data_IF_650582639717
#
_entry.id   IF_650582639717
#
_cell.length_a   1.000
_cell.length_b   1.000
_cell.length_c   1.000
_cell.angle_alpha   90.00
_cell.angle_beta   90.00
_cell.angle_gamma   90.00
#
_symmetry.space_group_name_H-M   'P 1'
#
loop_
_entity.id
_entity.type
_entity.pdbx_description
1 polymer ?
#
# COMPACT_ATOMS: atom_id res chain seq x y z
N UNK A 1 2.03 4.15 -19.13
CA UNK A 1 1.38 4.89 -17.60
C UNK A 1 1.39 3.87 -16.41
N UNK A 2 2.09 3.42 -15.43
CA UNK A 2 1.35 2.91 -14.63
C UNK A 2 0.57 4.01 -13.77
N UNK A 3 -0.83 3.52 -13.64
CA UNK A 3 -1.33 4.21 -12.62
C UNK A 3 -1.43 4.08 -11.03
N UNK A 4 -1.11 5.06 -11.04
CA UNK A 4 -0.84 5.07 -9.05
C UNK A 4 -2.68 4.66 -9.06
N UNK A 5 -2.46 3.41 -8.41
CA UNK A 5 -3.75 2.89 -8.02
C UNK A 5 -3.62 1.81 -6.39
N UNK A 6 -4.98 1.48 -6.37
CA UNK A 6 -5.18 0.82 -4.50
C UNK A 6 -5.67 -0.51 -5.05
N UNK A 7 -6.00 -1.60 -4.46
CA UNK A 7 -6.40 -2.86 -4.72
C UNK A 7 -7.58 -2.93 -4.56
N UNK A 8 -8.46 -3.17 -5.56
CA UNK A 8 -9.94 -3.15 -6.06
C UNK A 8 -10.40 -1.68 -6.00
N UNK A 9 -9.81 -0.87 -6.51
CA UNK A 9 -10.11 0.51 -6.51
C UNK A 9 -9.63 1.39 -7.87
N UNK A 10 -10.93 1.85 -8.40
CA UNK A 10 -10.87 2.25 -10.02
C UNK A 10 -10.30 4.39 -9.41
N UNK A 11 -9.23 4.81 -10.39
CA UNK A 11 -9.35 5.83 -10.11
C UNK A 11 -9.87 6.86 -11.70
N UNK A 12 -10.58 7.63 -11.36
CA UNK A 12 -11.38 8.32 -12.30
C UNK A 12 -10.58 9.90 -12.20
N UNK A 13 -9.91 10.38 -13.15
CA UNK A 13 -9.86 12.00 -13.64
C UNK A 13 -10.36 12.44 -14.90
N UNK A 14 -11.18 13.62 -13.72
CA UNK A 14 -12.09 14.18 -15.21
C UNK A 14 -11.86 15.90 -14.90
N UNK A 15 -11.50 16.75 -15.71
CA UNK A 15 -11.55 18.60 -16.28
C UNK A 15 -13.01 19.04 -15.78
N UNK A 16 -13.19 19.64 -14.95
CA UNK A 16 -14.10 20.27 -14.54
C UNK A 16 -14.69 21.33 -14.52
N UNK A 17 -13.39 22.09 -14.66
CA UNK A 17 -12.77 23.35 -15.21
C UNK A 17 -11.96 23.45 -16.07
N UNK A 18 -11.65 24.63 -16.78
CA UNK A 18 -10.42 24.92 -17.55
C UNK A 18 -8.74 24.78 -16.11
N UNK A 19 -8.06 23.59 -16.11
CA UNK A 19 -7.17 23.33 -15.16
C UNK A 19 -7.38 23.08 -13.73
N UNK A 20 -8.52 22.73 -13.85
CA UNK A 20 -9.01 22.04 -12.37
C UNK A 20 -9.78 20.87 -12.69
N UNK A 21 -9.17 19.80 -11.94
CA UNK A 21 -9.25 18.30 -12.22
C UNK A 21 -10.29 17.80 -10.79
N UNK A 22 -11.25 16.83 -11.08
CA UNK A 22 -11.73 15.98 -10.16
C UNK A 22 -11.30 14.89 -10.41
N UNK A 23 -10.20 14.29 -9.55
CA UNK A 23 -9.68 13.12 -8.71
C UNK A 23 -10.65 12.19 -8.12
N UNK A 24 -10.90 11.13 -8.55
CA UNK A 24 -12.04 10.38 -8.02
C UNK A 24 -11.94 8.78 -7.86
N UNK A 25 -11.43 8.05 -5.90
CA UNK A 25 -11.43 7.06 -5.87
C UNK A 25 -12.72 6.05 -5.80
N UNK A 26 -13.33 5.02 -6.56
CA UNK A 26 -14.26 4.59 -6.09
C UNK A 26 -14.12 2.83 -6.00
N UNK A 27 -14.65 2.48 -4.86
CA UNK A 27 -14.63 1.15 -5.15
C UNK A 27 -15.72 0.52 -4.63
N UNK A 28 -15.78 -0.98 -5.50
CA UNK A 28 -16.82 -1.62 -5.12
C UNK A 28 -18.04 -1.58 -4.25
N UNK A 29 -19.22 -1.15 -3.86
CA UNK A 29 -20.08 -1.21 -2.41
C UNK A 29 -20.45 0.52 -1.68
N UNK A 30 -19.68 1.51 -3.07
CA UNK A 30 -20.35 3.14 -2.67
C UNK A 30 -19.03 3.73 -2.12
N UNK A 31 -17.98 3.30 -1.73
CA UNK A 31 -16.28 4.12 -1.04
C UNK A 31 -16.22 4.80 -1.78
N UNK A 32 -15.91 5.76 -1.72
CA UNK A 32 -15.48 6.94 -2.34
C UNK A 32 -14.47 7.36 -1.26
N UNK A 33 -13.23 8.00 -2.08
CA UNK A 33 -12.53 9.33 -1.76
C UNK A 33 -12.16 10.00 -3.04
N UNK A 34 -12.55 11.59 -2.91
CA UNK A 34 -12.19 12.36 -4.10
C UNK A 34 -11.53 13.65 -3.40
N UNK A 35 -10.95 14.33 -4.49
CA UNK A 35 -10.83 16.05 -4.47
C UNK A 35 -11.00 16.56 -5.54
N UNK A 36 -10.96 17.84 -5.42
CA UNK A 36 -10.80 18.86 -6.62
C UNK A 36 -10.17 19.75 -6.49
N UNK A 37 -9.23 19.82 -7.51
CA UNK A 37 -7.68 20.38 -7.33
C UNK A 37 -7.05 20.23 -8.55
N UNK A 38 -5.90 20.87 -9.22
CA UNK A 38 -4.72 20.74 -10.08
C UNK A 38 -4.25 19.59 -10.18
N UNK A 39 -4.35 18.45 -11.12
CA UNK A 39 -3.89 16.97 -11.60
C UNK A 39 -2.63 16.90 -11.36
N UNK A 40 -1.95 17.47 -10.26
CA UNK A 40 -0.54 17.63 -10.04
C UNK A 40 -0.47 15.36 -9.19
N UNK A 41 0.70 15.07 -9.34
CA UNK A 41 0.92 13.87 -8.90
C UNK A 41 0.89 13.92 -6.92
N UNK A 42 0.87 15.03 -6.37
CA UNK A 42 0.64 15.39 -4.79
C UNK A 42 -0.90 15.23 -4.68
N UNK A 43 -1.56 15.37 -5.30
CA UNK A 43 -3.34 15.47 -5.34
C UNK A 43 -3.73 13.80 -5.89
N UNK A 44 -2.51 13.78 -6.68
CA UNK A 44 -2.83 12.06 -6.62
C UNK A 44 -2.86 10.90 -5.55
N UNK A 45 -1.80 11.51 -4.73
CA UNK A 45 -0.72 10.59 -3.94
C UNK A 45 -1.90 11.40 -2.33
N UNK A 46 -2.37 12.17 -2.21
CA UNK A 46 -3.69 12.37 -1.07
C UNK A 46 -4.58 12.23 -1.56
N UNK A 47 -5.43 11.59 -2.97
CA UNK A 47 -6.61 11.33 -2.90
C UNK A 47 -5.94 9.63 -2.68
N UNK A 48 -5.24 8.45 -3.08
CA UNK A 48 -4.70 7.85 -2.69
C UNK A 48 -4.43 7.67 -1.35
N UNK A 49 -4.05 8.26 -0.52
CA UNK A 49 -4.05 8.14 0.92
C UNK A 49 -5.20 8.31 1.45
N UNK A 50 -6.24 9.24 1.24
CA UNK A 50 -7.22 8.76 1.65
C UNK A 50 -8.29 7.81 1.43
N UNK A 51 -8.17 7.01 -0.14
CA UNK A 51 -8.93 5.95 0.18
C UNK A 51 -8.18 4.78 0.53
N UNK A 52 -6.69 4.82 0.71
CA UNK A 52 -5.74 3.95 1.54
C UNK A 52 -6.90 4.01 3.50
N UNK A 53 -6.97 5.12 3.76
CA UNK A 53 -7.26 5.13 5.32
C UNK A 53 -8.91 4.79 5.19
N UNK A 54 -9.49 4.83 4.24
CA UNK A 54 -11.10 4.59 4.13
C UNK A 54 -10.82 2.57 4.55
N UNK A 55 -10.12 2.50 3.29
CA UNK A 55 -9.80 0.91 3.49
C UNK A 55 -9.28 0.22 5.23
N UNK A 56 -8.15 0.80 5.61
CA UNK A 56 -7.86 0.63 7.07
C UNK A 56 -9.00 0.56 7.83
N UNK A 57 -9.66 1.57 8.00
CA UNK A 57 -11.05 2.07 8.70
C UNK A 57 -11.73 1.08 8.85
N UNK A 58 -12.63 0.59 7.76
CA UNK A 58 -13.88 -0.56 7.48
C UNK A 58 -14.07 -1.73 6.72
N UNK A 59 -12.29 -1.83 6.29
CA UNK A 59 -12.41 -3.08 5.58
C UNK A 59 -12.04 -4.81 6.51
N UNK A 60 -12.67 -5.54 6.53
CA UNK A 60 -12.61 -6.73 7.05
C UNK A 60 -11.73 -7.84 6.63
N UNK A 61 -11.10 -7.11 5.45
CA UNK A 61 -9.45 -7.79 4.95
C UNK A 61 -8.52 -7.03 4.92
N UNK A 62 -8.27 -6.41 5.83
CA UNK A 62 -7.22 -4.77 5.66
C UNK A 62 -5.96 -5.86 5.64
N UNK A 63 -5.50 -6.70 6.20
CA UNK A 63 -4.14 -7.47 5.62
C UNK A 63 -3.93 -8.03 4.37
N UNK A 64 -4.77 -8.57 3.78
CA UNK A 64 -4.86 -9.21 2.49
C UNK A 64 -4.90 -7.83 1.88
N UNK A 65 -5.56 -6.68 1.52
CA UNK A 65 -5.41 -5.60 0.89
C UNK A 65 -4.21 -4.99 1.39
N UNK A 66 -3.44 -4.90 2.27
CA UNK A 66 -2.02 -4.15 2.84
C UNK A 66 -0.80 -4.80 1.88
N UNK A 67 -1.38 -6.30 2.03
CA UNK A 67 -0.05 -7.67 1.00
C UNK A 67 -0.52 -6.79 -0.68
N UNK A 68 -1.87 -7.21 -1.18
CA UNK A 68 -2.02 -6.71 -2.34
C UNK A 68 -1.54 -5.39 -2.57
N UNK A 69 -1.58 -4.10 -1.93
CA UNK A 69 -1.03 -3.13 -2.17
C UNK A 69 0.43 -2.67 -2.70
N UNK A 70 1.32 -3.40 -1.49
CA UNK A 70 2.86 -3.75 -1.43
C UNK A 70 3.18 -4.60 -2.92
N UNK A 71 2.19 -4.98 -3.10
CA UNK A 71 2.48 -6.08 -4.30
C UNK A 71 2.46 -5.41 -5.71
N UNK A 72 1.47 -4.62 -5.52
CA UNK A 72 0.98 -3.59 -6.74
C UNK A 72 1.98 -2.37 -6.96
N UNK A 73 2.73 -2.23 -5.89
CA UNK A 73 4.09 -0.91 -5.71
C UNK A 73 5.13 -1.70 -6.03
N UNK A 74 5.56 -2.64 -5.75
CA UNK A 74 6.55 -3.08 -6.49
C UNK A 74 6.29 -3.87 -7.93
N UNK A 75 5.70 -3.71 -8.51
CA UNK A 75 5.21 -3.98 -9.47
C UNK A 75 6.35 -3.54 -10.60
N UNK A 76 6.96 -4.37 -11.28
CA UNK A 76 8.43 -4.33 -12.31
C UNK A 76 9.49 -4.53 -11.13
N UNK A 77 9.62 -5.30 -9.90
CA UNK A 77 10.71 -5.36 -8.96
C UNK A 77 10.73 -7.06 -9.36
N UNK A 78 12.06 -7.34 -9.15
CA UNK A 78 12.30 -9.01 -9.22
C UNK A 78 12.23 -9.47 -7.61
N UNK A 79 10.83 -9.68 -7.64
CA UNK A 79 10.17 -10.26 -6.27
C UNK A 79 10.77 -11.69 -6.27
N UNK A 80 12.06 -12.22 -5.06
CA UNK A 80 12.14 -13.24 -4.76
C UNK A 80 11.34 -14.42 -4.07
N UNK A 81 10.57 -13.83 -3.47
CA UNK A 81 9.36 -14.62 -2.33
C UNK A 81 8.51 -13.22 -2.45
N UNK A 82 7.47 -14.42 -2.35
CA UNK A 82 6.19 -13.78 -1.62
C UNK A 82 5.12 -14.48 -0.77
N UNK A 83 4.43 -14.70 0.05
CA UNK A 83 3.79 -15.35 0.57
C UNK A 83 2.25 -14.72 1.09
N UNK A 84 1.62 -15.22 1.58
CA UNK A 84 0.22 -15.10 2.12
C UNK A 84 -0.61 -16.69 3.13
N UNK A 85 -0.50 -16.25 4.20
CA UNK A 85 -1.22 -16.94 5.45
C UNK A 85 -2.11 -16.63 5.68
N UNK A 86 -3.38 -17.14 5.64
CA UNK A 86 -4.91 -17.26 5.90
C UNK A 86 -5.33 -17.55 7.14
N UNK A 87 -4.21 -18.61 7.66
CA UNK A 87 -4.48 -19.57 8.83
C UNK A 87 -3.67 -19.13 9.77
N UNK A 88 -2.55 -18.21 9.32
CA UNK A 88 -1.69 -17.90 10.40
C UNK A 88 -1.69 -16.24 10.50
N UNK A 89 -2.85 -16.12 10.89
CA UNK A 89 -3.44 -14.60 11.18
C UNK A 89 -3.20 -13.38 10.12
N UNK A 90 -3.78 -13.63 8.73
CA UNK A 90 -3.60 -13.08 7.44
C UNK A 90 -1.93 -12.57 7.83
N UNK A 91 -0.88 -13.34 7.66
CA UNK A 91 0.30 -12.79 8.00
C UNK A 91 0.94 -13.02 6.37
N UNK A 92 1.56 -12.40 6.39
CA UNK A 92 2.66 -12.23 4.76
C UNK A 92 3.93 -11.46 4.97
N UNK A 93 4.83 -11.96 4.18
CA UNK A 93 5.99 -11.62 3.48
C UNK A 93 5.90 -11.27 2.20
N UNK A 94 6.47 -10.21 1.61
CA UNK A 94 7.44 -10.29 0.56
C UNK A 94 8.54 -9.74 0.42
N UNK A 95 9.69 -10.37 -0.65
CA UNK A 95 10.95 -10.25 -0.92
C UNK A 95 11.26 -9.89 -1.92
N UNK A 96 12.17 -8.91 -2.00
CA UNK A 96 13.34 -8.24 -3.32
C UNK A 96 14.65 -8.49 -2.64
N UNK A 97 15.36 -9.25 -3.57
CA UNK A 97 16.61 -9.26 -3.30
C UNK A 97 17.29 -9.85 -1.75
N UNK A 98 18.00 -8.82 -1.02
CA UNK A 98 18.03 -9.57 0.35
C UNK A 98 17.60 -7.89 1.46
N UNK A 99 16.45 -7.68 0.72
CA UNK A 99 15.22 -6.93 1.64
C UNK A 99 14.20 -7.47 1.70
N UNK A 100 13.69 -7.43 2.83
CA UNK A 100 11.96 -8.10 2.85
C UNK A 100 11.57 -6.86 3.70
N UNK A 101 9.70 -7.19 3.46
CA UNK A 101 8.75 -6.68 4.06
C UNK A 101 7.80 -7.52 4.53
N UNK A 102 7.54 -7.78 6.12
CA UNK A 102 6.83 -9.18 6.52
C UNK A 102 5.62 -8.23 7.31
N UNK A 103 4.60 -9.00 7.58
CA UNK A 103 3.27 -8.22 8.09
C UNK A 103 2.91 -9.67 9.39
N UNK A 104 3.40 -9.63 10.28
CA UNK A 104 3.11 -10.74 11.83
C UNK A 104 1.60 -9.95 12.03
N UNK A 105 0.84 -11.20 11.63
CA UNK A 105 -0.60 -10.51 12.15
C UNK A 105 -1.07 -11.04 13.00
N UNK A 106 -0.14 -11.68 14.16
CA UNK A 106 -0.53 -12.11 15.15
C UNK A 106 -0.08 -11.06 16.09
N UNK A 107 0.67 -10.86 16.07
CA UNK A 107 1.44 -9.13 16.99
C UNK A 107 1.04 -7.89 16.15
N UNK A 108 0.42 -7.65 14.99
CA UNK A 108 -0.03 -7.00 14.47
C UNK A 108 0.87 -5.84 13.68
N UNK A 109 2.37 -6.33 13.67
CA UNK A 109 3.25 -5.57 13.33
C UNK A 109 3.57 -5.81 11.75
N UNK A 110 3.74 -4.78 11.34
CA UNK A 110 4.55 -4.78 9.90
C UNK A 110 6.04 -4.13 9.87
N UNK A 111 7.32 -5.10 9.58
CA UNK A 111 8.40 -4.93 9.68
C UNK A 111 9.13 -4.97 8.64
N UNK A 112 9.54 -4.25 8.27
CA UNK A 112 11.19 -4.44 7.30
C UNK A 112 12.14 -4.55 7.58
N UNK A 113 13.33 -5.67 6.77
CA UNK A 113 14.34 -7.06 7.17
C UNK A 113 15.30 -6.22 5.95
N UNK A 114 16.85 -6.30 6.55
CA UNK A 114 18.07 -6.75 5.47
C UNK A 114 18.68 -7.83 5.76
N UNK A 115 18.75 -8.76 4.32
CA UNK A 115 19.47 -9.71 5.34
C UNK A 115 20.92 -9.65 4.98
N UNK A 116 21.58 -9.53 5.98
CA UNK A 116 23.23 -9.81 5.67
C UNK A 116 24.21 -10.67 6.52
N UNK A 117 25.37 -11.18 5.53
CA UNK A 117 25.69 -12.81 6.47
C UNK A 117 24.66 -13.91 6.18
N UNK A 118 23.37 -14.08 5.77
CA UNK A 118 22.27 -15.07 5.64
C UNK A 118 21.38 -14.89 6.92
N UNK A 119 21.76 -13.55 7.79
CA UNK A 119 21.08 -13.33 8.89
C UNK A 119 19.56 -12.36 8.31
N UNK A 120 18.67 -12.10 9.16
CA UNK A 120 17.79 -11.28 9.13
C UNK A 120 17.74 -10.04 9.98
N UNK A 121 17.74 -8.89 9.86
CA UNK A 121 17.76 -7.64 10.86
C UNK A 121 16.68 -6.91 10.23
N UNK A 122 16.09 -6.24 11.78
CA UNK A 122 14.90 -5.41 11.42
C UNK A 122 15.40 -3.96 11.45
N UNK A 123 14.87 -3.39 10.70
CA UNK A 123 15.33 -1.92 10.12
C UNK A 123 14.46 -1.14 11.09
N UNK A 124 13.28 -1.82 10.82
CA UNK A 124 11.39 -0.66 11.15
C UNK A 124 10.98 -2.04 11.17
N UNK A 125 10.03 -1.31 12.60
CA UNK A 125 8.74 -1.96 12.93
C UNK A 125 7.79 -0.70 13.07
N UNK A 126 6.44 -1.19 12.59
CA UNK A 126 5.62 -0.10 12.37
C UNK A 126 4.17 -1.14 12.99
N UNK A 127 3.57 -0.91 14.09
CA UNK A 127 2.32 -1.22 14.46
C UNK A 127 1.37 -1.31 13.80
N UNK A 128 0.28 -1.85 13.45
CA UNK A 128 -1.02 -1.71 12.61
C UNK A 128 -1.54 -0.62 13.11
N UNK A 129 -1.51 0.00 14.01
CA UNK A 129 -2.61 1.44 14.37
C UNK A 129 -1.52 2.19 14.16
N UNK A 130 -0.61 2.10 13.53
CA UNK A 130 0.46 3.70 13.07
C UNK A 130 0.42 3.44 11.58
N UNK A 131 -0.13 2.38 10.78
CA UNK A 131 0.48 2.58 9.24
C UNK A 131 -0.54 3.17 8.43
N UNK A 132 -0.01 4.17 7.98
CA UNK A 132 -0.19 4.83 6.77
C UNK A 132 0.41 4.83 5.69
N UNK A 133 -0.68 5.89 4.25
CA UNK A 133 0.11 5.41 2.99
C UNK A 133 1.30 5.88 2.85
N UNK A 134 1.72 6.77 3.69
CA UNK A 134 2.96 7.95 3.61
C UNK A 134 4.16 6.82 4.01
N UNK A 135 3.73 6.13 5.74
CA UNK A 135 4.72 5.26 6.14
C UNK A 135 4.99 3.51 5.02
N UNK A 136 3.75 3.01 4.37
CA UNK A 136 4.11 1.72 3.71
C UNK A 136 4.43 2.76 2.49
N UNK A 137 4.44 3.67 2.10
CA UNK A 137 5.22 4.42 0.42
C UNK A 137 6.81 4.32 0.74
N UNK A 138 7.09 4.66 2.12
CA UNK A 138 8.58 4.71 2.22
C UNK A 138 9.29 3.78 2.88
N UNK A 139 8.62 2.59 2.88
CA UNK A 139 9.45 1.29 3.28
C UNK A 139 9.50 0.45 1.69
N UNK A 140 8.54 0.74 0.69
CA UNK A 140 8.75 0.67 -0.38
C UNK A 140 9.65 0.80 -1.24
N UNK A 141 9.88 2.47 -0.93
CA UNK A 141 11.05 3.44 -1.95
C UNK A 141 12.39 2.64 -1.43
N UNK A 142 12.71 2.31 -0.05
CA UNK A 142 13.98 1.49 0.79
C UNK A 142 13.69 -0.14 0.23
N UNK A 143 13.25 -0.45 -0.47
CA UNK A 143 12.94 -2.12 -0.77
C UNK A 143 13.03 -1.83 -2.58
N UNK A 144 13.60 -0.55 -2.76
CA UNK A 144 14.48 -0.72 -4.15
C UNK A 144 16.08 -0.78 -4.20
#
# INVERSE_FOLDING_TARGET
MNTKSLPGWTTKVEEVANGVFKIKLTKNFGRKAEIVDNATDETIDKTLSYAFDIERSVSSNWNKFLFEFCLLRLTGKTITKESYYDKDFDSWLIEVGNKRLLYLGKESWLVSQTQDDNEWFDNYIIKDSEITYETVSLFLKHMT
#
